data_IF_724600488181
#
_entry.id   IF_724600488181
#
_cell.length_a   1.000
_cell.length_b   1.000
_cell.length_c   1.000
_cell.angle_alpha   90.00
_cell.angle_beta   90.00
_cell.angle_gamma   90.00
#
_symmetry.space_group_name_H-M   'P 1'
#
loop_
_entity.id
_entity.type
_entity.pdbx_description
1 polymer ?
#
# COMPACT_ATOMS: atom_id res chain seq x y z
N UNK A 1 -7.95 -11.03 21.24
CA UNK A 1 -8.30 -10.59 22.67
C UNK A 1 -7.32 -10.03 23.61
N UNK A 2 -6.18 -10.17 23.12
CA UNK A 2 -5.21 -9.10 23.91
C UNK A 2 -5.32 -7.92 24.01
N UNK A 3 -5.97 -7.11 23.02
CA UNK A 3 -6.29 -5.62 22.95
C UNK A 3 -7.07 -5.52 23.69
N UNK A 4 -7.79 -5.88 24.56
CA UNK A 4 -9.10 -5.52 25.29
C UNK A 4 -10.23 -5.17 24.00
N UNK A 5 -10.21 -5.94 23.17
CA UNK A 5 -11.51 -5.60 21.95
C UNK A 5 -12.49 -6.66 22.44
N UNK A 6 -13.99 -6.21 22.74
CA UNK A 6 -14.87 -6.91 23.16
C UNK A 6 -15.18 -7.57 21.91
N UNK A 7 -15.64 -9.07 22.15
CA UNK A 7 -16.09 -9.60 20.31
C UNK A 7 -15.81 -9.20 19.27
N UNK A 8 -14.77 -9.46 19.21
CA UNK A 8 -14.22 -9.52 17.60
C UNK A 8 -14.55 -10.59 16.40
N UNK A 9 -14.68 -10.45 15.56
CA UNK A 9 -14.59 -11.12 14.41
C UNK A 9 -14.00 -12.24 14.34
N UNK A 10 -14.50 -13.57 14.29
CA UNK A 10 -13.66 -14.57 14.52
C UNK A 10 -13.97 -15.20 13.47
N UNK A 11 -14.11 -15.02 11.67
CA UNK A 11 -14.00 -15.10 10.47
C UNK A 11 -14.59 -14.16 9.32
N UNK A 12 -13.51 -14.64 8.56
CA UNK A 12 -13.56 -13.84 7.39
C UNK A 12 -15.03 -12.96 6.91
N UNK A 13 -15.58 -13.59 6.80
CA UNK A 13 -17.17 -12.78 6.24
C UNK A 13 -17.80 -11.98 7.45
N UNK A 14 -17.47 -12.38 8.79
CA UNK A 14 -17.86 -11.31 9.96
C UNK A 14 -16.72 -10.27 9.81
N UNK A 15 -15.87 -10.12 9.67
CA UNK A 15 -14.40 -9.35 9.03
C UNK A 15 -15.39 -8.26 8.00
N UNK A 16 -15.39 -8.93 6.65
CA UNK A 16 -15.52 -7.70 6.36
C UNK A 16 -17.21 -7.05 6.34
N UNK A 17 -18.14 -8.05 6.53
CA UNK A 17 -19.28 -7.46 7.09
C UNK A 17 -18.91 -5.96 8.21
N UNK A 18 -18.41 -6.21 8.94
CA UNK A 18 -18.16 -5.32 9.86
C UNK A 18 -17.29 -3.71 9.20
N UNK A 19 -16.18 -4.00 8.40
CA UNK A 19 -15.65 -3.35 7.94
C UNK A 19 -16.42 -2.23 7.06
N UNK A 20 -17.42 -3.63 6.40
CA UNK A 20 -18.55 -3.01 5.63
C UNK A 20 -19.16 -1.59 6.08
N UNK A 21 -19.74 -1.76 7.35
CA UNK A 21 -20.36 -1.08 7.89
C UNK A 21 -20.23 0.25 8.74
N UNK A 22 -18.39 0.37 9.25
CA UNK A 22 -17.75 1.51 9.05
C UNK A 22 -17.30 2.17 8.08
N UNK A 23 -17.19 1.74 6.93
CA UNK A 23 -17.21 2.40 5.44
C UNK A 23 -17.75 3.42 5.28
N UNK A 24 -19.01 4.26 5.54
CA UNK A 24 -19.27 5.32 5.79
C UNK A 24 -18.91 6.26 6.64
N UNK A 25 -18.11 6.55 7.70
CA UNK A 25 -17.67 6.65 8.99
C UNK A 25 -16.17 7.56 7.74
N UNK A 26 -16.20 6.65 7.06
CA UNK A 26 -14.82 7.13 6.29
C UNK A 26 -14.62 8.91 5.83
N UNK A 27 -13.94 9.46 6.15
CA UNK A 27 -13.74 10.82 5.26
C UNK A 27 -12.03 11.29 5.54
N UNK A 28 -12.47 12.35 4.30
CA UNK A 28 -10.76 12.97 4.27
C UNK A 28 -10.03 13.99 4.75
N UNK A 29 -9.69 13.83 6.01
CA UNK A 29 -9.43 15.00 6.77
C UNK A 29 -8.26 15.59 6.78
N UNK A 30 -7.86 17.01 7.02
CA UNK A 30 -6.50 17.51 7.43
C UNK A 30 -5.38 16.67 7.38
N UNK A 31 -5.74 16.03 8.71
CA UNK A 31 -5.14 15.18 9.39
C UNK A 31 -4.12 13.21 8.44
N UNK A 32 -5.05 13.12 7.84
CA UNK A 32 -5.21 11.75 7.57
C UNK A 32 -4.30 12.22 6.03
N UNK A 33 -4.62 13.53 4.89
CA UNK A 33 -3.81 13.77 4.34
C UNK A 33 -2.04 14.13 4.51
N UNK A 34 -2.07 15.09 6.30
CA UNK A 34 -0.98 15.28 6.50
C UNK A 34 -0.50 13.71 6.80
N UNK A 35 -0.60 12.89 7.17
CA UNK A 35 0.32 11.54 7.25
C UNK A 35 0.27 10.75 6.16
N UNK A 36 -0.52 10.66 4.96
CA UNK A 36 -0.12 10.48 3.45
C UNK A 36 0.82 11.52 3.00
N UNK A 37 1.20 12.77 3.51
CA UNK A 37 2.13 13.59 2.66
C UNK A 37 3.31 13.17 3.72
N UNK A 38 3.34 12.56 5.04
CA UNK A 38 4.58 12.89 5.70
C UNK A 38 4.94 11.48 5.52
N UNK A 39 4.35 10.25 5.37
CA UNK A 39 4.79 8.97 4.41
C UNK A 39 5.31 8.94 3.12
N UNK A 40 4.75 9.74 2.12
CA UNK A 40 5.50 9.43 0.78
C UNK A 40 6.05 10.22 0.63
N UNK A 41 6.33 11.97 0.86
CA UNK A 41 7.41 12.77 1.06
C UNK A 41 7.98 13.21 1.87
N UNK A 42 8.08 11.81 3.08
CA UNK A 42 9.61 12.65 3.99
C UNK A 42 9.84 11.27 5.08
N UNK A 43 10.64 10.41 4.29
CA UNK A 43 11.02 9.03 4.40
C UNK A 43 12.21 9.37 5.19
N UNK A 44 12.23 8.91 6.37
CA UNK A 44 13.47 9.11 6.92
C UNK A 44 14.50 7.98 6.68
N UNK A 45 15.15 8.08 5.76
CA UNK A 45 16.15 7.33 4.57
C UNK A 45 16.82 8.70 4.12
N UNK A 46 18.30 8.35 3.69
CA UNK A 46 19.12 9.09 3.35
C UNK A 46 18.82 8.72 1.89
N UNK A 47 19.54 10.40 1.02
CA UNK A 47 18.93 10.81 -0.43
C UNK A 47 18.77 9.54 -1.58
N UNK A 48 20.22 8.69 -1.68
CA UNK A 48 20.28 7.94 -2.56
C UNK A 48 19.12 6.35 -2.30
N UNK A 49 18.41 6.61 -1.08
CA UNK A 49 17.68 5.77 -1.33
C UNK A 49 16.10 6.03 -0.82
N UNK A 50 15.81 7.25 -1.51
CA UNK A 50 14.17 7.72 -1.96
C UNK A 50 13.86 7.53 -3.55
N UNK A 51 14.51 6.67 -4.06
CA UNK A 51 14.01 6.41 -5.13
C UNK A 51 13.41 5.25 -5.18
N UNK A 52 14.28 4.14 -4.37
CA UNK A 52 13.11 3.33 -3.92
C UNK A 52 12.47 3.21 -3.25
N UNK A 53 12.48 3.93 -1.97
CA UNK A 53 11.33 4.77 -1.22
C UNK A 53 9.88 4.86 -2.39
N UNK A 54 9.72 5.61 -3.52
CA UNK A 54 9.04 5.93 -4.36
C UNK A 54 8.52 4.78 -4.75
N UNK A 55 9.10 3.95 -5.09
CA UNK A 55 8.59 2.63 -6.23
C UNK A 55 7.55 2.45 -4.80
N UNK A 56 7.71 1.77 -3.70
CA UNK A 56 7.11 1.21 -2.93
C UNK A 56 5.87 2.19 -2.48
N UNK A 57 5.91 3.42 -2.30
CA UNK A 57 4.78 4.67 -2.21
C UNK A 57 3.70 4.62 -3.13
N UNK A 58 4.56 4.34 -4.59
CA UNK A 58 3.34 4.15 -5.77
C UNK A 58 3.06 2.96 -5.78
N UNK A 59 3.26 1.83 -5.33
CA UNK A 59 2.82 0.54 -5.40
C UNK A 59 1.79 0.33 -4.58
N UNK A 60 1.94 0.76 -3.02
CA UNK A 60 1.08 0.86 -2.05
C UNK A 60 -0.15 1.99 -2.80
N UNK A 61 0.25 2.87 -2.71
CA UNK A 61 -1.11 3.76 -3.74
C UNK A 61 -1.98 2.88 -4.76
N UNK A 62 -0.89 2.01 -5.72
CA UNK A 62 -1.26 1.47 -6.84
C UNK A 62 -2.66 0.49 -6.15
N UNK A 63 -2.18 -0.03 -4.92
CA UNK A 63 -2.98 -0.90 -4.23
C UNK A 63 -4.37 -0.52 -3.30
N UNK A 64 -4.22 0.81 -2.96
CA UNK A 64 -5.52 1.07 -2.26
C UNK A 64 -6.90 1.07 -3.12
N UNK A 65 -7.99 0.55 -2.74
CA UNK A 65 -9.15 0.63 -3.55
C UNK A 65 -9.42 2.19 -4.48
N UNK A 66 -10.24 2.03 -5.32
CA UNK A 66 -10.54 3.61 -6.06
C UNK A 66 -11.01 4.90 -5.36
N UNK A 67 -12.29 4.55 -4.24
CA UNK A 67 -12.65 5.17 -3.63
C UNK A 67 -11.94 6.34 -2.74
N UNK A 68 -10.59 5.63 -1.72
CA UNK A 68 -10.17 5.76 -0.74
C UNK A 68 -9.48 7.27 -1.93
N UNK A 69 -8.78 7.14 -2.78
CA UNK A 69 -7.96 8.59 -3.76
C UNK A 69 -8.21 9.46 -3.62
N UNK A 70 -9.50 9.78 -3.49
CA UNK A 70 -10.27 11.42 -3.91
C UNK A 70 -10.49 12.12 -2.26
N UNK A 71 -10.54 11.33 -0.90
CA UNK A 71 -10.81 11.66 0.19
C UNK A 71 -8.96 12.53 0.62
N UNK A 72 -8.23 11.19 0.35
CA UNK A 72 -6.75 11.33 0.89
C UNK A 72 -5.83 12.06 -0.06
N UNK A 73 -6.51 12.69 -1.51
CA UNK A 73 -6.15 13.48 -2.80
C UNK A 73 -4.27 12.81 -2.86
N UNK A 74 -4.98 11.80 -3.32
CA UNK A 74 -3.92 10.93 -4.06
C UNK A 74 -3.94 11.09 -5.41
N UNK A 75 -2.22 11.13 -5.75
CA UNK A 75 -2.72 10.84 -7.66
C UNK A 75 -3.17 9.82 -7.95
N UNK A 76 -3.93 10.50 -9.40
CA UNK A 76 -4.65 9.28 -10.13
C UNK A 76 -2.70 8.69 -10.69
N UNK A 77 -1.78 7.89 -10.38
CA UNK A 77 -1.24 6.83 -10.72
C UNK A 77 -1.96 6.16 -11.64
N UNK A 78 -1.82 6.57 -12.96
CA UNK A 78 -2.28 5.23 -13.54
C UNK A 78 -1.89 4.17 -13.45
N UNK A 79 -2.57 3.37 -13.21
CA UNK A 79 -2.26 1.72 -12.50
C UNK A 79 -2.32 0.85 -13.77
N UNK A 80 -0.11 1.20 -14.00
CA UNK A 80 0.09 0.46 -14.92
C UNK A 80 -0.33 -0.95 -15.01
N UNK A 81 -1.31 -0.79 -15.95
CA UNK A 81 -2.00 -2.32 -15.90
C UNK A 81 -0.98 -3.30 -16.02
N UNK A 82 -1.44 -4.25 -15.81
CA UNK A 82 -0.94 -5.48 -15.80
C UNK A 82 0.66 -5.70 -16.51
N UNK A 83 0.60 -5.56 -17.47
CA UNK A 83 1.79 -5.39 -18.19
C UNK A 83 3.29 -4.74 -17.20
N UNK A 84 3.30 -3.26 -16.89
CA UNK A 84 4.07 -3.12 -15.57
C UNK A 84 4.40 -3.56 -14.12
N UNK A 85 3.21 -4.04 -13.67
CA UNK A 85 3.24 -5.34 -13.07
C UNK A 85 3.85 -6.43 -13.24
N UNK A 86 3.71 -7.09 -14.08
CA UNK A 86 4.38 -8.18 -15.15
C UNK A 86 6.12 -8.01 -15.55
N UNK A 87 6.04 -7.03 -16.04
CA UNK A 87 7.66 -6.59 -16.19
C UNK A 87 8.25 -5.90 -14.72
N UNK A 88 7.60 -5.52 -14.20
CA UNK A 88 8.91 -5.43 -12.83
C UNK A 88 8.70 -7.03 -11.99
N UNK A 89 8.06 -7.28 -12.32
CA UNK A 89 7.89 -9.11 -11.33
C UNK A 89 8.34 -9.95 -11.92
N UNK A 90 8.45 -9.53 -13.27
CA UNK A 90 9.67 -10.78 -14.01
C UNK A 90 10.82 -10.10 -13.52
N UNK A 91 11.24 -9.10 -13.66
CA UNK A 91 12.70 -8.75 -13.71
C UNK A 91 12.79 -8.56 -12.00
N UNK A 92 12.12 -8.55 -10.96
CA UNK A 92 12.45 -9.13 -9.55
C UNK A 92 12.74 -10.18 -9.02
N UNK A 93 11.83 -11.53 -10.02
CA UNK A 93 11.99 -13.00 -9.53
C UNK A 93 13.46 -12.96 -10.62
N UNK A 94 13.46 -12.45 -11.72
CA UNK A 94 14.95 -12.58 -12.51
C UNK A 94 16.28 -12.72 -11.70
N UNK A 95 16.26 -11.24 -10.84
CA UNK A 95 17.29 -10.91 -10.14
C UNK A 95 17.11 -11.48 -8.81
N UNK A 96 16.35 -12.03 -8.26
CA UNK A 96 16.75 -13.03 -6.76
C UNK A 96 16.73 -14.38 -7.72
N UNK A 97 16.20 -15.15 -8.59
CA UNK A 97 16.92 -15.84 -9.23
C UNK A 97 18.08 -16.04 -9.65
N UNK A 98 18.47 -15.30 -9.90
CA UNK A 98 20.37 -15.00 -10.53
C UNK A 98 21.02 -14.87 -9.25
N UNK A 99 20.57 -13.94 -8.03
CA UNK A 99 21.41 -14.12 -6.96
C UNK A 99 21.51 -15.02 -6.06
N UNK A 100 20.40 -15.66 -6.39
CA UNK A 100 20.15 -17.34 -5.54
C UNK A 100 20.64 -18.62 -6.17
N UNK A 101 21.35 -18.37 -7.54
CA UNK A 101 21.72 -19.35 -8.32
C UNK A 101 23.29 -19.48 -7.64
N UNK A 102 23.28 -21.00 -7.09
CA UNK A 102 24.65 -21.14 -5.91
C UNK A 102 26.07 -20.88 -7.10
N UNK A 103 26.92 -20.54 -6.56
CA UNK A 103 28.45 -20.68 -7.28
C UNK A 103 28.93 -22.12 -7.55
N UNK A 104 29.45 -22.30 -8.97
CA UNK A 104 30.25 -23.45 -9.02
C UNK A 104 30.88 -24.09 -7.93
#
# INVERSE_FOLDING_TARGET
QKLGVVDPPQTYAALQERMAAFRPELRGTPEAREAVRHVLLRPPLPLPARPAYGVIGAAAVGLMPAWTRLPLRLPWLPVSERTTVRVLGGLATGTIRWAMTPAP
#
